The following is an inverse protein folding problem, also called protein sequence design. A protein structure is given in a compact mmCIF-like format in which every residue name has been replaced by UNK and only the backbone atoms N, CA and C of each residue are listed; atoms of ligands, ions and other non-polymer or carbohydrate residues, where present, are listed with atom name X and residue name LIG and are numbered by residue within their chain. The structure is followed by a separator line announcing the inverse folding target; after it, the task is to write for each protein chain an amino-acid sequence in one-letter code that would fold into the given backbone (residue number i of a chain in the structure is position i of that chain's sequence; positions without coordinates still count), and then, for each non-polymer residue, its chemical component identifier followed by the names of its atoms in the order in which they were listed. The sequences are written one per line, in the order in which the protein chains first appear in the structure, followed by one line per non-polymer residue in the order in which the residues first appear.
data_IF_052407483449
#
_entry.id   IF_052407483449
#
_cell.length_a   1.000
_cell.length_b   1.000
_cell.length_c   1.000
_cell.angle_alpha   90.00
_cell.angle_beta   90.00
_cell.angle_gamma   90.00
#
_symmetry.space_group_name_H-M   'P 1'
#
loop_
_entity.id
_entity.type
_entity.pdbx_description
1 polymer ?
#
# COMPACT_ATOMS: atom_id res chain seq x y z
N UNK A 1 0.09 9.48 19.79
CA UNK A 1 -0.90 9.50 18.84
C UNK A 1 -1.90 10.73 18.54
N UNK A 2 -2.33 11.40 19.52
CA UNK A 2 -2.78 12.87 18.96
C UNK A 2 -1.71 13.64 18.32
N UNK A 3 -0.29 13.88 18.25
CA UNK A 3 0.38 14.47 16.87
C UNK A 3 0.63 13.93 15.96
N UNK A 4 0.66 12.61 15.90
CA UNK A 4 0.23 12.09 14.55
C UNK A 4 -1.41 12.51 13.59
N UNK A 5 -2.16 12.32 14.25
CA UNK A 5 -3.69 12.95 13.82
C UNK A 5 -3.60 14.36 13.38
N UNK A 6 -2.85 15.18 14.40
CA UNK A 6 -2.56 16.68 13.96
C UNK A 6 -2.10 16.44 12.75
N UNK A 7 -1.05 15.81 12.65
CA UNK A 7 -0.03 16.07 11.15
C UNK A 7 -0.62 15.67 9.99
N UNK A 8 -2.22 14.46 10.21
CA UNK A 8 -2.34 14.72 8.98
C UNK A 8 -3.57 15.20 8.85
N UNK A 9 -4.23 16.10 9.64
CA UNK A 9 -5.26 16.95 9.54
C UNK A 9 -4.54 18.21 8.53
N UNK A 10 -3.55 18.76 9.37
CA UNK A 10 -2.36 19.87 8.57
C UNK A 10 -2.14 19.29 7.14
N UNK A 11 -2.08 18.25 7.00
CA UNK A 11 -1.64 17.58 5.27
C UNK A 11 -3.13 17.27 4.97
N UNK A 12 -3.84 17.55 5.24
CA UNK A 12 -4.97 17.43 4.48
C UNK A 12 -5.64 15.74 4.16
N UNK A 13 -4.72 14.68 5.04
CA UNK A 13 -4.87 13.55 4.80
C UNK A 13 -5.68 12.42 5.25
N UNK A 14 -6.70 11.52 4.60
CA UNK A 14 -7.39 10.64 5.37
C UNK A 14 -6.82 9.81 6.03
N UNK A 15 -7.40 9.93 7.41
CA UNK A 15 -6.56 8.73 8.48
C UNK A 15 -7.64 7.44 8.76
N UNK A 16 -7.86 6.27 8.08
CA UNK A 16 -8.78 5.35 8.46
C UNK A 16 -7.85 4.48 10.09
N UNK A 17 -8.80 3.88 10.33
CA UNK A 17 -8.29 2.66 11.82
C UNK A 17 -8.96 1.57 11.50
N UNK A 18 -8.08 0.41 11.28
CA UNK A 18 -8.48 -1.03 11.18
C UNK A 18 -8.19 -1.76 12.58
N UNK A 19 -9.12 -2.06 13.26
CA UNK A 19 -9.41 -2.77 14.53
C UNK A 19 -9.03 -4.42 14.03
N UNK A 20 -7.82 -5.33 14.41
CA UNK A 20 -7.73 -6.85 14.13
C UNK A 20 -8.19 -7.50 14.75
N UNK A 21 -9.09 -8.37 14.66
CA UNK A 21 -9.49 -9.45 15.41
C UNK A 21 -8.57 -10.35 16.16
N UNK A 22 -7.67 -10.29 16.81
CA UNK A 22 -6.73 -11.21 17.40
C UNK A 22 -6.93 -11.15 18.83
N UNK A 23 -6.69 -12.35 19.09
CA UNK A 23 -6.73 -12.83 20.65
C UNK A 23 -5.50 -12.34 21.52
N UNK A 24 -6.14 -12.51 22.93
CA UNK A 24 -4.93 -11.55 23.59
C UNK A 24 -3.60 -12.14 23.39
N UNK A 25 -3.47 -13.14 22.95
CA UNK A 25 -1.98 -13.75 22.74
C UNK A 25 -1.70 -13.45 21.18
N UNK A 26 -2.18 -13.39 20.37
CA UNK A 26 -1.34 -12.99 19.18
C UNK A 26 -1.31 -11.37 18.96
N UNK A 27 -2.50 -10.69 19.95
CA UNK A 27 -1.84 -9.18 20.08
C UNK A 27 -0.96 -8.78 20.97
N UNK A 28 -0.47 -9.23 22.28
CA UNK A 28 1.07 -9.26 22.45
C UNK A 28 1.77 -10.03 21.79
N UNK A 29 2.12 -11.18 20.57
CA UNK A 29 3.06 -11.30 19.70
C UNK A 29 3.68 -10.28 19.16
N UNK A 30 2.23 -9.84 18.40
CA UNK A 30 2.53 -8.70 17.62
C UNK A 30 2.84 -7.37 18.10
N UNK A 31 3.08 -7.20 19.25
CA UNK A 31 3.07 -6.08 19.96
C UNK A 31 5.03 -6.42 20.48
N UNK A 32 5.21 -7.44 20.66
CA UNK A 32 6.24 -8.07 20.88
C UNK A 32 7.10 -7.81 20.00
N UNK A 33 6.55 -8.07 18.37
CA UNK A 33 7.25 -8.19 17.16
C UNK A 33 7.52 -7.03 17.05
N UNK A 34 6.39 -5.74 16.98
CA UNK A 34 6.79 -5.07 16.37
C UNK A 34 8.01 -4.10 17.83
N UNK A 35 8.13 -4.65 18.54
CA UNK A 35 8.74 -3.64 19.55
C UNK A 35 10.40 -4.17 19.16
N UNK A 36 10.52 -5.52 18.85
CA UNK A 36 11.80 -6.22 18.05
C UNK A 36 12.44 -5.37 17.14
N UNK A 37 11.12 -5.42 16.17
CA UNK A 37 11.36 -4.39 14.68
C UNK A 37 12.40 -3.01 14.84
N UNK A 38 11.36 -2.07 16.04
CA UNK A 38 11.89 -0.69 16.39
C UNK A 38 13.56 -0.62 17.09
N UNK A 39 14.06 -2.18 17.21
CA UNK A 39 15.16 -1.79 18.08
C UNK A 39 16.31 -1.40 17.22
N UNK A 40 17.62 -0.45 17.53
CA UNK A 40 18.27 -0.16 16.50
C UNK A 40 18.87 -0.80 16.08
N UNK A 41 19.09 -2.01 15.56
CA UNK A 41 20.13 -2.68 14.80
C UNK A 41 18.74 -3.64 13.84
N UNK A 42 17.58 -3.38 13.64
CA UNK A 42 16.45 -3.66 13.26
C UNK A 42 15.44 -2.91 12.71
N UNK A 43 15.74 -1.51 12.75
CA UNK A 43 14.83 -0.08 12.59
C UNK A 43 15.58 0.33 11.07
N UNK A 44 16.53 -0.07 10.96
CA UNK A 44 17.58 0.38 9.62
C UNK A 44 17.42 -0.43 8.75
N UNK A 45 16.75 -0.67 7.58
CA UNK A 45 17.08 -1.54 6.67
C UNK A 45 16.65 -0.88 4.88
N UNK A 46 16.97 -1.81 3.86
CA UNK A 46 17.37 -1.33 2.44
C UNK A 46 15.72 -1.29 2.13
N UNK A 47 15.25 0.09 1.89
CA UNK A 47 14.02 0.01 2.02
C UNK A 47 13.61 -0.39 0.10
N UNK A 48 12.69 -1.28 0.02
CA UNK A 48 12.49 -1.63 -1.55
C UNK A 48 11.04 -1.25 -1.91
N UNK A 49 10.64 -0.23 -2.60
CA UNK A 49 9.22 0.43 -2.86
C UNK A 49 8.10 -0.79 -3.04
N UNK A 50 8.62 -1.36 -3.67
CA UNK A 50 7.47 -2.83 -4.39
C UNK A 50 7.37 -3.45 -3.20
N UNK A 51 8.71 -4.34 -2.61
CA UNK A 51 8.67 -5.69 -2.02
C UNK A 51 9.21 -5.40 -0.42
N UNK A 52 9.67 -4.30 -0.14
CA UNK A 52 9.66 -3.79 1.49
C UNK A 52 9.85 -2.69 1.87
N UNK A 53 8.27 -1.88 1.76
CA UNK A 53 7.70 -0.71 2.30
C UNK A 53 6.99 -0.58 3.61
N UNK A 54 6.61 0.59 4.11
CA UNK A 54 5.48 0.59 4.80
C UNK A 54 4.39 0.10 5.05
N UNK A 55 3.63 -0.73 3.63
CA UNK A 55 2.79 -1.28 3.61
C UNK A 55 2.79 -2.82 3.90
N UNK A 56 4.08 -3.67 3.18
CA UNK A 56 4.44 -4.66 3.02
C UNK A 56 5.17 -5.26 4.44
N UNK A 57 5.26 -4.47 5.33
CA UNK A 57 6.26 -4.63 6.37
C UNK A 57 5.41 -5.31 7.46
N UNK A 58 4.30 -4.09 7.83
CA UNK A 58 2.87 -4.43 8.56
C UNK A 58 2.21 -5.73 8.35
N UNK A 59 1.90 -5.97 6.57
CA UNK A 59 1.23 -6.67 6.27
C UNK A 59 1.65 -8.73 6.54
N UNK A 60 3.54 -8.52 6.63
CA UNK A 60 4.12 -9.86 6.79
C UNK A 60 4.17 -10.10 8.46
N UNK A 61 4.54 -9.20 9.27
CA UNK A 61 4.37 -9.08 10.81
C UNK A 61 2.91 -9.49 11.18
N UNK A 62 1.64 -8.90 10.92
CA UNK A 62 0.73 -9.82 10.83
C UNK A 62 0.02 -11.21 10.30
N UNK A 63 0.45 -11.48 9.09
CA UNK A 63 1.11 -12.81 8.68
C UNK A 63 1.59 -13.93 9.20
N UNK A 64 2.61 -13.29 9.89
CA UNK A 64 3.71 -14.07 10.48
C UNK A 64 3.02 -14.29 11.86
N UNK A 65 2.84 -13.39 12.82
CA UNK A 65 1.63 -13.47 13.89
C UNK A 65 0.42 -14.63 14.03
N UNK A 66 -0.09 -14.66 12.85
CA UNK A 66 -0.95 -15.38 12.58
C UNK A 66 -0.64 -17.11 11.76
N UNK A 67 0.49 -17.35 12.41
CA UNK A 67 0.88 -18.64 11.30
C UNK A 67 0.62 -19.09 9.78
N UNK A 68 0.39 -17.66 9.31
CA UNK A 68 0.27 -17.55 7.52
C UNK A 68 -0.97 -18.12 7.11
N UNK A 69 -1.34 -17.84 8.37
CA UNK A 69 -3.67 -18.47 8.30
C UNK A 69 -4.43 -17.51 7.69
N UNK A 70 -4.00 -16.16 7.26
CA UNK A 70 -5.14 -15.53 6.47
C UNK A 70 -4.88 -15.89 5.48
N UNK A 71 -6.22 -15.59 4.71
CA UNK A 71 -6.96 -15.31 3.99
C UNK A 71 -7.53 -14.28 2.80
N UNK A 72 -6.96 -14.03 2.27
CA UNK A 72 -7.23 -12.57 1.18
C UNK A 72 -8.14 -12.93 0.44
N UNK A 73 -8.93 -12.30 0.04
CA UNK A 73 -9.97 -12.57 -0.96
C UNK A 73 -9.84 -11.94 -2.46
N UNK A 74 -9.10 -12.85 -3.41
CA UNK A 74 -8.32 -12.37 -4.52
C UNK A 74 -9.79 -11.34 -5.29
N UNK A 75 -8.93 -10.77 -5.78
CA UNK A 75 -10.39 -9.86 -7.13
C UNK A 75 -10.26 -11.20 -8.23
N UNK A 76 -11.68 -11.22 -9.15
CA UNK A 76 -11.62 -12.40 -9.51
C UNK A 76 -11.65 -11.65 -11.37
N UNK A 77 -10.75 -10.71 -10.99
CA UNK A 77 -9.99 -10.24 -12.54
C UNK A 77 -9.17 -10.38 -12.54
N UNK A 78 -8.30 -9.83 -13.89
CA UNK A 78 -7.04 -9.73 -14.16
C UNK A 78 -6.46 -8.98 -13.22
N UNK A 79 -5.29 -9.20 -13.03
CA UNK A 79 -4.99 -7.76 -11.77
C UNK A 79 -3.69 -7.06 -12.91
N UNK A 80 -3.25 -5.91 -12.75
CA UNK A 80 -2.51 -4.83 -13.47
C UNK A 80 -0.96 -5.73 -13.13
N UNK A 81 -0.62 -4.60 -14.25
CA UNK A 81 1.16 -4.76 -13.93
C UNK A 81 1.40 -3.71 -12.98
N UNK A 82 2.65 -4.18 -12.33
CA UNK A 82 3.33 -2.79 -11.29
C UNK A 82 3.57 -1.55 -11.91
N UNK A 83 3.96 -1.85 -13.30
CA UNK A 83 3.75 -0.40 -14.10
C UNK A 83 1.99 0.65 -14.04
N UNK A 84 1.23 -0.22 -14.65
CA UNK A 84 -0.10 -0.17 -14.34
C UNK A 84 -0.81 0.57 -13.26
N UNK A 85 -0.50 -0.25 -11.66
CA UNK A 85 -0.31 0.40 -10.65
C UNK A 85 0.32 1.67 -10.14
N UNK A 86 1.49 1.56 -10.24
CA UNK A 86 2.34 3.09 -10.25
C UNK A 86 1.78 4.07 -10.96
N UNK A 87 1.67 3.65 -12.28
CA UNK A 87 0.98 5.00 -12.96
C UNK A 87 -0.46 5.37 -12.57
N UNK A 88 -1.31 4.54 -11.87
CA UNK A 88 -2.49 4.84 -11.35
C UNK A 88 -2.18 5.58 -9.71
N UNK A 89 -1.62 5.86 -9.56
CA UNK A 89 -0.86 6.56 -8.30
C UNK A 89 -0.36 7.68 -8.47
N UNK A 90 0.70 7.71 -9.66
CA UNK A 90 1.46 9.00 -10.19
C UNK A 90 0.28 9.74 -11.22
N UNK A 91 -0.69 9.10 -11.72
CA UNK A 91 -1.16 9.56 -12.74
C UNK A 91 -1.32 11.46 -13.19
N UNK A 92 -1.40 12.36 -11.96
CA UNK A 92 -1.76 13.24 -12.33
C UNK A 92 -0.33 14.51 -12.72
N UNK A 93 0.58 13.49 -12.82
CA UNK A 93 2.29 13.78 -13.31
C UNK A 93 3.13 13.47 -13.48
N UNK A 94 2.75 13.74 -15.00
CA UNK A 94 3.15 13.11 -15.97
C UNK A 94 4.99 12.84 -16.57
N UNK A 95 5.38 13.79 -15.61
CA UNK A 95 6.97 13.82 -15.78
C UNK A 95 7.88 12.86 -14.76
N UNK A 96 6.94 12.95 -13.55
CA UNK A 96 7.05 11.96 -12.60
C UNK A 96 6.84 10.50 -13.15
N UNK A 97 5.52 10.14 -13.85
CA UNK A 97 5.70 8.62 -14.42
C UNK A 97 6.88 8.70 -15.21
N UNK A 98 7.48 9.49 -16.57
CA UNK A 98 8.65 9.28 -17.35
C UNK A 98 9.48 9.00 -16.92
N UNK A 99 9.81 9.48 -15.17
CA UNK A 99 11.17 8.81 -14.70
C UNK A 99 11.05 8.30 -14.11
N UNK A 100 9.96 7.52 -13.28
CA UNK A 100 9.54 6.32 -12.79
C UNK A 100 9.66 4.95 -13.60
N UNK A 101 9.32 5.50 -14.73
CA UNK A 101 8.99 4.45 -15.85
C UNK A 101 10.47 3.92 -16.57
N UNK A 102 11.49 5.22 -16.39
CA UNK A 102 12.63 5.00 -17.45
C UNK A 102 13.50 4.53 -16.16
N UNK A 103 13.56 4.63 -14.77
CA UNK A 103 13.97 4.20 -13.68
C UNK A 103 13.55 2.78 -13.38
N UNK A 104 12.81 2.15 -13.15
CA UNK A 104 11.93 0.99 -13.44
C UNK A 104 12.73 0.08 -14.49
N UNK A 105 12.58 0.65 -15.34
CA UNK A 105 12.59 -0.50 -16.61
C UNK A 105 11.39 -1.06 -17.14
N UNK A 106 11.64 -2.12 -17.84
CA UNK A 106 10.49 -3.49 -18.46
C UNK A 106 10.51 -4.74 -17.22
N UNK A 107 10.92 -4.78 -15.71
CA UNK A 107 10.73 -5.70 -15.26
C UNK A 107 9.25 -5.46 -14.59
N UNK A 108 8.88 -4.40 -14.56
CA UNK A 108 7.42 -4.02 -14.04
C UNK A 108 5.96 -4.39 -15.01
N UNK A 109 6.67 -4.85 -16.43
CA UNK A 109 5.54 -4.81 -17.32
C UNK A 109 4.77 -6.42 -17.16
N UNK A 110 5.55 -7.04 -16.02
CA UNK A 110 4.63 -8.04 -15.57
C UNK A 110 3.28 -7.44 -14.46
N UNK A 111 2.05 -8.97 -15.02
CA UNK A 111 1.05 -8.99 -14.27
C UNK A 111 1.53 -9.01 -12.50
N UNK A 112 1.23 -8.95 -11.71
CA UNK A 112 1.22 -8.63 -10.30
C UNK A 112 0.07 -10.01 -9.62
N UNK A 113 0.73 -10.59 -8.58
CA UNK A 113 -0.19 -11.65 -7.78
C UNK A 113 -0.92 -10.17 -6.77
N UNK A 114 -2.18 -11.08 -6.77
CA UNK A 114 -2.93 -10.21 -5.07
C UNK A 114 -2.25 -9.64 -4.03
N UNK A 115 -0.74 -10.61 -3.62
CA UNK A 115 -0.28 -10.53 -2.50
C UNK A 115 1.06 -9.17 -2.97
N UNK A 116 1.42 -8.97 -4.03
CA UNK A 116 2.48 -8.32 -4.60
C UNK A 116 1.42 -6.78 -4.39
N UNK A 117 0.55 -6.76 -4.76
CA UNK A 117 -0.46 -5.40 -5.38
C UNK A 117 -0.75 -4.76 -4.14
N UNK A 118 -0.40 -5.60 -2.65
CA UNK A 118 -0.76 -5.15 -1.74
C UNK A 118 0.72 -4.24 -1.03
N UNK A 119 1.72 -4.10 -2.16
CA UNK A 119 2.60 -3.03 -1.71
C UNK A 119 1.92 -1.45 -1.62
N UNK A 120 0.76 -1.33 -1.93
CA UNK A 120 0.19 0.24 -2.18
C UNK A 120 -1.11 -0.22 -0.57
N UNK A 121 -0.79 0.79 -0.17
CA UNK A 121 -1.14 0.85 1.92
C UNK A 121 -3.09 1.08 1.52
N UNK A 122 -3.77 1.30 0.35
CA UNK A 122 -5.10 1.42 -0.24
C UNK A 122 -5.47 0.22 -0.37
N UNK A 123 -4.49 -1.10 -1.68
CA UNK A 123 -4.82 -1.89 -1.25
C UNK A 123 -4.93 -3.21 -0.30
N UNK A 124 -3.74 -2.51 0.23
CA UNK A 124 -3.70 -3.86 1.82
C UNK A 124 -4.98 -3.37 2.46
N UNK A 125 -5.11 -1.86 2.83
CA UNK A 125 -6.10 -2.03 3.52
C UNK A 125 -7.66 -2.59 3.18
N UNK A 126 -8.03 -2.72 1.47
CA UNK A 126 -8.93 -3.46 1.18
C UNK A 126 -8.86 -4.82 1.46
N UNK A 127 -7.81 -5.45 1.26
CA UNK A 127 -6.97 -6.82 1.27
C UNK A 127 -7.55 -7.29 2.83
N UNK A 128 -6.99 -6.38 3.86
CA UNK A 128 -7.52 -6.37 5.07
C UNK A 128 -8.75 -6.81 6.07
N UNK A 129 -9.32 -5.50 5.08
CA UNK A 129 -11.18 -5.60 5.78
C UNK A 129 -11.97 -6.69 4.98
N UNK A 130 -11.45 -7.45 3.47
CA UNK A 130 -12.18 -8.79 3.09
C UNK A 130 -11.78 -9.92 3.26
N UNK A 131 -10.51 -9.97 4.06
CA UNK A 131 -9.55 -11.36 4.69
C UNK A 131 -10.37 -11.74 5.79
N UNK A 132 -10.14 -13.45 5.70
CA UNK A 132 -10.47 -14.04 6.99
C UNK A 132 -8.88 -15.00 7.27
N UNK A 133 -9.07 -15.38 8.45
CA UNK A 133 -8.39 -15.93 9.31
C UNK A 133 -8.70 -17.26 9.72
N UNK A 134 -8.27 -18.78 9.33
CA UNK A 134 -8.73 -19.69 9.55
C UNK A 134 -7.63 -20.39 10.64
N UNK A 135 -7.46 -20.52 11.76
CA UNK A 135 -6.37 -21.33 12.68
C UNK A 135 -6.45 -22.45 12.61
N UNK A 136 -7.28 -23.40 12.03
CA UNK A 136 -7.05 -24.79 11.92
C UNK A 136 -8.47 -24.99 10.48
N UNK A 137 -8.58 -26.32 10.20
CA UNK A 137 -9.02 -26.79 8.73
C UNK A 137 -10.37 -26.85 9.55
N UNK A 138 -10.76 -27.16 10.78
CA UNK A 138 -12.12 -27.48 11.10
C UNK A 138 -12.57 -26.85 11.72
N UNK A 139 -11.63 -25.03 11.87
CA UNK A 139 -12.25 -23.91 12.97
C UNK A 139 -13.12 -23.00 11.48
N UNK A 140 -14.00 -22.28 12.08
CA UNK A 140 -15.00 -21.47 11.58
C UNK A 140 -14.07 -20.33 11.10
N UNK A 141 -13.88 -19.79 9.99
CA UNK A 141 -13.24 -18.60 9.38
C UNK A 141 -13.42 -17.37 10.33
N UNK A 142 -13.04 -16.58 10.60
CA UNK A 142 -13.20 -15.24 11.28
C UNK A 142 -12.80 -13.98 10.73
N UNK A 143 -13.39 -13.03 10.67
CA UNK A 143 -12.86 -11.70 10.15
C UNK A 143 -11.48 -11.77 10.42
N UNK A 144 -10.26 -11.07 9.98
CA UNK A 144 -9.62 -10.43 10.10
C UNK A 144 -9.51 -8.82 10.93
N UNK A 145 -10.19 -8.10 10.22
CA UNK A 145 -10.89 -6.68 10.68
C UNK A 145 -11.90 -6.96 11.32
N UNK A 146 -12.04 -6.37 12.77
CA UNK A 146 -13.49 -6.66 13.02
C UNK A 146 -14.04 -5.61 13.15
N UNK A 147 -13.48 -4.06 13.13
CA UNK A 147 -14.24 -2.92 12.59
C UNK A 147 -12.83 -1.92 11.92
N UNK A 148 -13.66 -0.89 11.29
CA UNK A 148 -12.80 -0.02 10.42
C UNK A 148 -13.80 1.42 11.06
N UNK A 149 -12.90 2.25 11.61
CA UNK A 149 -13.58 3.64 11.93
C UNK A 149 -12.33 4.36 11.43
N UNK A 150 -13.19 5.51 10.28
CA UNK A 150 -12.52 6.94 9.91
C UNK A 150 -12.51 7.84 10.98
N UNK A 151 -11.57 8.50 11.21
CA UNK A 151 -10.72 8.76 12.41
C UNK A 151 -10.64 10.38 11.72
N UNK A 152 -10.15 10.68 10.32
CA UNK A 152 -10.05 11.99 9.95
C UNK A 152 -10.40 12.00 8.44
N UNK A 153 -11.60 12.55 7.82
CA UNK A 153 -11.97 12.68 6.51
C UNK A 153 -11.88 14.28 6.25
N UNK A 154 -11.00 14.70 4.94
CA UNK A 154 -11.20 15.68 4.63
C UNK A 154 -12.06 16.37 3.43
N UNK A 155 -12.74 17.62 3.86
CA UNK A 155 -13.68 17.39 3.39
C UNK A 155 -13.61 17.44 1.70
N UNK A 156 -12.01 17.83 1.39
CA UNK A 156 -11.79 18.07 -0.16
C UNK A 156 -10.70 17.80 -0.33
N UNK A 157 -10.61 16.34 -1.21
CA UNK A 157 -9.10 15.87 -1.35
C UNK A 157 -8.48 16.80 -2.63
N UNK A 158 -7.11 17.18 -1.80
CA UNK A 158 -6.35 18.45 -2.41
C UNK A 158 -5.98 17.44 -3.68
N UNK A 159 -6.57 17.75 -5.17
CA UNK A 159 -6.41 17.51 -6.16
C UNK A 159 -5.37 18.47 -6.89
N UNK A 160 -4.11 18.44 -7.16
CA UNK A 160 -2.91 19.12 -7.91
C UNK A 160 -4.19 19.37 -9.60
N UNK A 161 -3.45 20.47 -10.39
CA UNK A 161 -4.09 20.81 -11.35
C UNK A 161 -3.06 19.55 -12.39
N UNK A 162 -4.53 19.41 -13.52
CA UNK A 162 -3.99 18.83 -14.59
C UNK A 162 -2.76 19.43 -15.75
N UNK A 163 -1.67 18.84 -15.30
CA UNK A 163 -0.46 19.35 -16.13
C UNK A 163 -1.16 19.40 -17.98
N UNK A 164 -0.92 20.65 -18.41
CA UNK A 164 -1.36 20.84 -19.44
C UNK A 164 -0.48 20.23 -20.57
N UNK A 165 -1.19 19.89 -21.59
CA UNK A 165 -0.86 19.18 -22.76
C UNK A 165 0.73 19.53 -23.34
N UNK A 166 1.16 20.66 -23.71
CA UNK A 166 2.00 21.16 -23.96
C UNK A 166 3.62 21.24 -23.07
N UNK A 167 3.03 20.83 -21.49
CA UNK A 167 4.30 20.51 -20.63
C UNK A 167 4.39 19.00 -20.32
N UNK A 168 3.50 18.36 -20.98
CA UNK A 168 3.63 16.69 -20.80
C UNK A 168 5.21 15.92 -21.56
N UNK A 169 5.72 15.14 -21.26
CA UNK A 169 6.85 14.50 -21.94
C UNK A 169 6.59 14.29 -23.23
N UNK A 170 5.91 13.94 -23.56
CA UNK A 170 5.23 13.26 -25.10
C UNK A 170 5.28 14.38 -25.86
N UNK A 171 4.47 15.75 -25.32
CA UNK A 171 5.03 16.65 -26.50
C UNK A 171 6.01 17.38 -26.56
N UNK A 172 6.99 17.16 -25.54
CA UNK A 172 8.45 17.76 -25.56
C UNK A 172 8.93 16.58 -26.79
N UNK A 173 9.34 15.36 -26.77
CA UNK A 173 9.36 14.24 -27.42
C UNK A 173 9.05 14.73 -28.41
N UNK A 174 7.82 14.93 -29.17
CA UNK A 174 7.14 15.37 -30.18
C UNK A 174 8.11 16.50 -31.07
N UNK A 175 8.57 17.63 -29.68
CA UNK A 175 9.34 19.12 -30.50
C UNK A 175 10.74 18.33 -31.30
N UNK A 176 11.21 17.63 -29.83
CA UNK A 176 12.73 17.38 -30.54
C UNK A 176 12.24 16.05 -31.47
N UNK A 177 11.57 15.79 -31.83
CA UNK A 177 11.67 14.62 -33.08
C UNK A 177 11.73 15.43 -34.55
N UNK A 178 10.82 16.47 -34.63
CA UNK A 178 10.06 17.14 -35.61
C UNK A 178 11.37 18.63 -35.87
N UNK A 179 12.23 18.92 -34.83
CA UNK A 179 13.16 20.12 -34.72
C UNK A 179 14.62 19.80 -35.01
N UNK A 180 15.13 18.18 -34.71
CA UNK A 180 15.96 17.45 -34.95
C UNK A 180 16.45 16.88 -36.26
#
# INVERSE_FOLDING_TARGET
FPDFLLNYQFRESKVDEQVLNLTPIQSRALFEALLVNAMPQNRVYRYNFLFDNCATRPRNMVEMVLDNKVRYKEPGESLPTFREEIDRYAGICPWLIFGIDLALGSGLDRPMTYREQMFGPEILEKAFSEAVVQMSPDSAAVPLVSRTEVLYDPEVPACPPETPFYLTPLFVAWLFFFFV
#
